data_IF_437528256931
#
_entry.id   IF_437528256931
#
_cell.length_a   1.000
_cell.length_b   1.000
_cell.length_c   1.000
_cell.angle_alpha   90.00
_cell.angle_beta   90.00
_cell.angle_gamma   90.00
#
_symmetry.space_group_name_H-M   'P 1'
#
loop_
_entity.id
_entity.type
_entity.pdbx_description
1 polymer ?
#
# COMPACT_ATOMS: atom_id res chain seq x y z
N UNK A 1 -40.91 38.27 -79.80
CA UNK A 1 -39.56 38.64 -79.47
C UNK A 1 -40.02 39.18 -78.17
N UNK A 2 -39.33 37.69 -77.66
CA UNK A 2 -39.31 37.89 -76.23
C UNK A 2 -37.94 38.27 -75.55
N UNK A 3 -38.13 39.70 -74.88
CA UNK A 3 -36.91 40.51 -73.70
C UNK A 3 -35.91 39.16 -73.04
N UNK A 4 -34.74 39.10 -73.38
CA UNK A 4 -33.79 38.08 -72.04
C UNK A 4 -33.20 39.35 -71.32
N UNK A 5 -34.01 39.37 -70.05
CA UNK A 5 -33.46 40.04 -68.91
C UNK A 5 -32.45 39.29 -67.83
N UNK A 6 -31.35 40.64 -68.32
CA UNK A 6 -29.87 39.52 -67.54
C UNK A 6 -29.69 40.08 -66.39
N UNK A 7 -29.53 38.94 -65.95
CA UNK A 7 -29.77 38.80 -64.33
C UNK A 7 -28.28 39.18 -63.32
N UNK A 8 -28.80 40.77 -62.70
CA UNK A 8 -28.28 41.47 -62.28
C UNK A 8 -26.74 40.54 -61.39
N UNK A 9 -25.66 40.66 -61.34
CA UNK A 9 -24.30 39.65 -60.72
C UNK A 9 -24.59 40.40 -58.92
N UNK A 10 -24.48 39.51 -58.40
CA UNK A 10 -24.45 40.08 -56.80
C UNK A 10 -22.90 40.82 -56.53
N UNK A 11 -23.25 41.98 -55.99
CA UNK A 11 -21.82 43.01 -55.79
C UNK A 11 -21.44 41.96 -54.55
N UNK A 12 -20.34 42.19 -54.85
CA UNK A 12 -18.70 41.50 -53.81
C UNK A 12 -18.91 41.38 -52.40
N UNK A 13 -20.50 42.39 -51.85
CA UNK A 13 -20.35 42.71 -50.23
C UNK A 13 -21.36 41.61 -49.82
N UNK A 14 -22.14 40.95 -51.02
CA UNK A 14 -23.04 40.34 -50.15
C UNK A 14 -22.68 38.87 -50.55
N UNK A 15 -21.95 38.37 -50.91
CA UNK A 15 -21.33 37.15 -50.78
C UNK A 15 -20.01 36.76 -49.52
N UNK A 16 -19.26 38.01 -49.19
CA UNK A 16 -18.56 38.10 -47.62
C UNK A 16 -19.78 37.72 -46.82
N UNK A 17 -20.77 38.52 -46.53
CA UNK A 17 -21.55 38.38 -45.71
C UNK A 17 -22.18 37.51 -45.31
N UNK A 18 -22.56 36.54 -46.69
CA UNK A 18 -22.90 35.44 -46.45
C UNK A 18 -22.37 34.79 -45.74
N UNK A 19 -21.23 33.85 -45.85
CA UNK A 19 -19.75 33.58 -45.93
C UNK A 19 -19.40 33.20 -44.47
N UNK A 20 -19.53 35.46 -43.68
CA UNK A 20 -19.82 35.28 -42.42
C UNK A 20 -20.69 34.68 -41.34
N UNK A 21 -21.62 34.78 -42.21
CA UNK A 21 -23.29 34.12 -41.33
C UNK A 21 -23.09 32.45 -41.16
N UNK A 22 -22.20 31.82 -42.25
CA UNK A 22 -22.13 30.62 -42.36
C UNK A 22 -21.03 29.56 -41.43
N UNK A 23 -19.71 30.74 -40.94
CA UNK A 23 -19.01 30.05 -40.29
C UNK A 23 -19.66 30.56 -38.79
N UNK A 24 -19.64 31.60 -38.58
CA UNK A 24 -20.68 31.55 -37.15
C UNK A 24 -21.87 30.63 -37.28
N UNK A 25 -23.16 30.53 -38.13
CA UNK A 25 -23.59 29.04 -38.06
C UNK A 25 -23.03 27.87 -37.75
N UNK A 26 -22.22 27.82 -38.62
CA UNK A 26 -21.06 26.22 -38.18
C UNK A 26 -20.37 26.15 -37.32
N UNK A 27 -19.84 27.33 -36.34
CA UNK A 27 -19.02 27.24 -35.22
C UNK A 27 -20.50 27.75 -33.91
N UNK A 28 -21.31 27.79 -34.03
CA UNK A 28 -22.52 27.86 -33.05
C UNK A 28 -23.15 26.02 -32.78
N UNK A 29 -23.50 25.47 -34.28
CA UNK A 29 -23.77 24.03 -33.98
C UNK A 29 -22.83 22.98 -33.41
N UNK A 30 -21.47 23.04 -33.63
CA UNK A 30 -20.35 23.12 -33.21
C UNK A 30 -20.04 22.65 -31.45
N UNK A 31 -20.41 24.30 -30.98
CA UNK A 31 -20.43 24.34 -29.63
C UNK A 31 -21.67 23.40 -28.84
N UNK A 32 -22.89 23.96 -29.50
CA UNK A 32 -23.81 23.09 -29.24
C UNK A 32 -23.93 21.79 -29.14
N UNK A 33 -23.14 20.91 -29.95
CA UNK A 33 -22.83 19.68 -30.08
C UNK A 33 -22.00 18.78 -29.07
N UNK A 34 -20.90 20.40 -28.90
CA UNK A 34 -19.63 19.97 -27.86
C UNK A 34 -20.73 19.39 -26.46
N UNK A 35 -21.75 20.45 -26.44
CA UNK A 35 -21.97 20.87 -24.81
C UNK A 35 -22.84 19.67 -24.41
N UNK A 36 -24.21 18.70 -25.65
CA UNK A 36 -24.34 18.05 -25.27
C UNK A 36 -24.03 16.79 -25.28
N UNK A 37 -22.60 16.84 -26.48
CA UNK A 37 -21.71 15.16 -25.88
C UNK A 37 -21.32 15.35 -24.29
N UNK A 38 -20.87 16.69 -23.88
CA UNK A 38 -20.04 16.72 -22.54
C UNK A 38 -21.42 16.28 -21.69
N UNK A 39 -22.36 17.00 -21.76
CA UNK A 39 -23.92 16.15 -20.83
C UNK A 39 -24.06 14.67 -20.87
N UNK A 40 -23.66 14.46 -22.38
CA UNK A 40 -23.46 12.70 -21.92
C UNK A 40 -22.71 11.99 -21.45
N UNK A 41 -21.78 12.95 -21.53
CA UNK A 41 -21.01 12.18 -20.41
C UNK A 41 -20.52 12.46 -19.35
N UNK A 42 -21.42 13.43 -18.59
CA UNK A 42 -21.62 13.29 -17.26
C UNK A 42 -22.98 12.54 -17.01
N UNK A 43 -23.23 12.59 -17.74
CA UNK A 43 -24.92 11.33 -17.68
C UNK A 43 -24.09 9.77 -17.23
N UNK A 44 -23.25 9.36 -18.28
CA UNK A 44 -22.60 8.43 -18.13
C UNK A 44 -21.80 7.97 -16.81
N UNK A 45 -20.88 9.03 -16.59
CA UNK A 45 -20.63 9.21 -15.47
C UNK A 45 -21.45 8.83 -14.04
N UNK A 46 -22.05 9.78 -13.88
CA UNK A 46 -23.39 9.51 -12.61
C UNK A 46 -24.16 7.90 -13.02
N UNK A 47 -23.99 7.51 -14.38
CA UNK A 47 -24.44 6.22 -14.14
C UNK A 47 -23.80 5.44 -13.61
N UNK A 48 -22.55 5.29 -13.85
CA UNK A 48 -21.33 4.01 -13.80
C UNK A 48 -20.94 4.67 -11.99
N UNK A 49 -20.99 5.59 -11.55
CA UNK A 49 -20.02 6.02 -10.25
C UNK A 49 -20.80 5.88 -8.93
N UNK A 50 -22.13 6.18 -8.78
CA UNK A 50 -22.76 6.15 -7.88
C UNK A 50 -23.76 5.48 -8.43
N UNK A 51 -23.86 4.92 -9.66
CA UNK A 51 -25.22 4.32 -9.83
C UNK A 51 -24.80 2.14 -9.80
N UNK A 52 -23.25 2.50 -10.26
CA UNK A 52 -23.52 0.80 -10.36
C UNK A 52 -21.94 0.69 -9.41
N UNK A 53 -20.56 1.26 -8.99
CA UNK A 53 -19.67 1.41 -8.26
C UNK A 53 -19.98 0.85 -6.98
N UNK A 54 -20.95 2.40 -6.57
CA UNK A 54 -21.40 2.59 -4.96
C UNK A 54 -21.94 1.73 -4.15
N UNK A 55 -23.48 0.71 -5.25
CA UNK A 55 -24.63 -0.10 -4.63
C UNK A 55 -23.68 -1.65 -4.40
N UNK A 56 -22.65 -1.86 -5.56
CA UNK A 56 -22.45 -3.37 -5.40
C UNK A 56 -21.02 -3.66 -5.14
N UNK A 57 -20.47 -4.67 -4.63
CA UNK A 57 -18.81 -4.71 -4.67
C UNK A 57 -18.06 -4.33 -5.49
N UNK A 58 -17.02 -3.60 -5.67
CA UNK A 58 -16.01 -3.70 -6.59
C UNK A 58 -15.78 -4.30 -7.75
N UNK A 59 -15.65 -5.96 -7.19
CA UNK A 59 -14.80 -6.87 -7.82
C UNK A 59 -16.54 -7.03 -9.42
N UNK A 60 -17.47 -6.97 -8.39
CA UNK A 60 -18.90 -7.84 -9.32
C UNK A 60 -18.99 -6.15 -10.22
N UNK A 61 -18.91 -4.62 -10.11
CA UNK A 61 -19.25 -3.74 -10.84
C UNK A 61 -17.75 -3.90 -12.05
N UNK A 62 -16.64 -4.15 -11.88
CA UNK A 62 -15.88 -3.65 -12.53
C UNK A 62 -16.04 -4.91 -13.69
N UNK A 63 -16.66 -6.45 -12.68
CA UNK A 63 -17.00 -7.59 -14.29
C UNK A 63 -17.76 -6.80 -14.99
N UNK A 64 -19.33 -6.57 -14.53
CA UNK A 64 -20.19 -5.92 -14.84
C UNK A 64 -19.79 -4.76 -16.08
N UNK A 65 -18.80 -3.73 -15.71
CA UNK A 65 -18.25 -2.68 -17.00
C UNK A 65 -17.73 -3.37 -18.00
N UNK A 66 -16.86 -4.86 -17.34
CA UNK A 66 -16.28 -5.14 -18.60
C UNK A 66 -16.86 -6.08 -19.71
N UNK A 67 -18.19 -6.50 -19.09
CA UNK A 67 -19.27 -7.41 -19.55
C UNK A 67 -19.55 -6.48 -20.61
N UNK A 68 -20.31 -5.21 -20.00
CA UNK A 68 -20.96 -4.76 -21.28
C UNK A 68 -20.11 -3.41 -22.00
N UNK A 69 -18.69 -3.36 -21.78
CA UNK A 69 -17.75 -2.62 -22.61
C UNK A 69 -17.43 -3.70 -23.82
N UNK A 70 -17.20 -4.86 -23.49
CA UNK A 70 -17.10 -5.87 -24.67
C UNK A 70 -18.06 -6.08 -25.45
N UNK A 71 -19.60 -5.71 -25.12
CA UNK A 71 -20.91 -5.93 -26.28
C UNK A 71 -20.98 -4.51 -26.90
N UNK A 72 -20.26 -3.30 -26.17
CA UNK A 72 -20.48 -2.12 -26.88
C UNK A 72 -19.48 -2.41 -28.52
N UNK A 73 -18.00 -2.71 -27.90
CA UNK A 73 -16.98 -3.20 -28.34
C UNK A 73 -17.53 -4.40 -29.76
N UNK A 74 -17.97 -5.39 -29.76
CA UNK A 74 -18.47 -5.86 -30.52
C UNK A 74 -19.30 -5.24 -31.50
N UNK A 75 -20.84 -4.54 -30.91
CA UNK A 75 -21.59 -3.83 -31.52
C UNK A 75 -20.48 -2.63 -32.91
N UNK A 76 -19.37 -2.04 -32.17
CA UNK A 76 -18.72 -0.42 -33.14
C UNK A 76 -17.99 -1.47 -34.26
N UNK A 77 -17.25 -2.69 -33.52
CA UNK A 77 -16.65 -3.51 -34.41
C UNK A 77 -17.36 -3.75 -36.34
N UNK A 78 -18.20 -4.38 -35.86
CA UNK A 78 -19.34 -5.20 -36.64
C UNK A 78 -20.95 -4.26 -36.65
N UNK A 79 -20.82 -3.60 -37.12
CA UNK A 79 -22.25 -2.77 -36.64
C UNK A 79 -23.46 -3.33 -37.57
N UNK A 80 -22.98 -3.92 -38.19
CA UNK A 80 -24.02 -5.26 -39.81
C UNK A 80 -24.86 -5.77 -39.17
N UNK A 81 -24.03 -6.44 -37.95
CA UNK A 81 -23.68 -7.89 -37.36
C UNK A 81 -25.33 -7.88 -36.71
N UNK A 82 -26.81 -8.20 -36.63
CA UNK A 82 -27.67 -8.22 -36.61
C UNK A 82 -27.80 -9.12 -34.93
N UNK A 83 -26.89 -10.24 -35.17
CA UNK A 83 -26.55 -11.11 -33.80
C UNK A 83 -25.75 -10.55 -32.75
N UNK A 84 -25.14 -9.05 -33.00
CA UNK A 84 -24.39 -8.41 -31.94
C UNK A 84 -25.84 -7.44 -31.25
N UNK A 85 -26.41 -7.00 -31.80
CA UNK A 85 -27.75 -6.52 -31.93
C UNK A 85 -28.69 -6.78 -30.46
N UNK A 86 -28.35 -7.61 -30.85
CA UNK A 86 -29.60 -8.76 -29.64
C UNK A 86 -28.47 -9.39 -28.64
N UNK A 87 -29.41 -9.30 -26.93
CA UNK A 87 -28.75 -10.24 -25.75
C UNK A 87 -29.82 -10.84 -25.19
N UNK A 88 -29.41 -11.84 -25.09
CA UNK A 88 -29.75 -13.35 -24.69
C UNK A 88 -29.95 -12.81 -23.14
N UNK A 89 -31.03 -12.32 -22.11
CA UNK A 89 -30.93 -12.21 -20.78
C UNK A 89 -30.83 -13.62 -20.02
N UNK A 90 -31.10 -15.08 -20.70
CA UNK A 90 -30.79 -15.92 -20.17
C UNK A 90 -29.58 -16.40 -20.14
N UNK A 91 -28.75 -16.17 -20.54
CA UNK A 91 -27.16 -16.25 -20.97
C UNK A 91 -26.77 -15.71 -19.37
N UNK A 92 -26.07 -17.32 -18.15
CA UNK A 92 -26.05 -17.12 -17.35
C UNK A 92 -25.31 -16.27 -16.76
N UNK A 93 -23.66 -15.90 -17.74
CA UNK A 93 -22.71 -14.34 -17.60
C UNK A 93 -23.46 -13.16 -17.52
N UNK A 94 -24.14 -13.15 -19.23
CA UNK A 94 -25.56 -11.88 -18.87
C UNK A 94 -26.20 -11.78 -17.38
N UNK A 95 -26.59 -12.50 -17.36
CA UNK A 95 -27.61 -12.47 -16.14
C UNK A 95 -27.26 -12.29 -14.65
N UNK A 96 -25.78 -12.56 -14.56
CA UNK A 96 -24.84 -12.44 -13.40
C UNK A 96 -24.07 -10.96 -13.28
N UNK A 97 -23.42 -10.57 -14.51
CA UNK A 97 -23.07 -9.25 -14.87
C UNK A 97 -23.13 -8.19 -14.96
N UNK A 98 -24.85 -8.56 -15.87
CA UNK A 98 -25.73 -6.97 -16.52
C UNK A 98 -26.83 -7.24 -15.84
N UNK A 99 -27.59 -8.13 -15.84
CA UNK A 99 -29.05 -8.17 -14.96
C UNK A 99 -28.91 -8.31 -13.34
N UNK A 100 -28.50 -9.02 -13.19
CA UNK A 100 -28.31 -8.94 -11.09
C UNK A 100 -27.96 -7.81 -10.60
N UNK A 101 -26.47 -7.10 -10.98
CA UNK A 101 -26.04 -5.99 -10.77
C UNK A 101 -27.00 -4.82 -10.52
N UNK A 102 -26.70 -3.76 -9.37
CA UNK A 102 -27.67 -2.75 -9.69
C UNK A 102 -27.06 -1.28 -10.50
N UNK A 103 -27.85 -0.47 -11.12
CA UNK A 103 -27.66 0.27 -12.37
C UNK A 103 -27.36 -0.30 -12.94
N UNK A 104 -27.13 -1.52 -13.89
CA UNK A 104 -26.10 -1.88 -14.80
C UNK A 104 -27.33 -2.33 -16.08
N UNK A 105 -28.67 -2.10 -15.36
CA UNK A 105 -29.84 -2.16 -16.48
C UNK A 105 -30.09 -0.96 -17.01
N UNK A 106 -30.19 0.16 -16.10
CA UNK A 106 -29.89 1.39 -16.77
C UNK A 106 -29.06 2.27 -16.97
N UNK A 107 -27.69 1.85 -17.33
CA UNK A 107 -26.87 2.32 -18.11
C UNK A 107 -26.58 1.35 -19.28
N UNK A 108 -27.28 0.29 -19.63
CA UNK A 108 -27.37 -0.64 -21.08
C UNK A 108 -28.82 0.16 -21.75
N UNK A 109 -29.87 0.54 -20.85
CA UNK A 109 -30.93 1.22 -21.34
C UNK A 109 -30.64 2.74 -21.92
N UNK A 110 -29.35 3.13 -21.46
CA UNK A 110 -28.64 4.94 -21.51
C UNK A 110 -27.65 4.16 -22.55
N UNK A 111 -27.28 3.27 -23.23
CA UNK A 111 -26.51 2.58 -23.91
C UNK A 111 -27.29 2.89 -25.60
N UNK A 112 -28.54 2.27 -25.20
CA UNK A 112 -29.76 2.16 -26.16
C UNK A 112 -29.83 0.77 -26.24
N UNK A 113 -29.78 0.07 -25.99
CA UNK A 113 -30.77 -1.23 -25.37
C UNK A 113 -31.79 -0.86 -25.03
N UNK A 114 -32.89 -1.52 -25.78
CA UNK A 114 -34.52 -2.32 -25.30
C UNK A 114 -34.89 -2.90 -25.03
N UNK A 115 -35.72 -3.46 -23.69
CA UNK A 115 -35.78 -4.45 -23.35
C UNK A 115 -37.17 -5.02 -24.59
N UNK A 116 -36.88 -6.30 -25.06
CA UNK A 116 -37.85 -6.50 -26.04
C UNK A 116 -38.07 -8.63 -26.08
N UNK A 117 -39.50 -8.47 -25.92
CA UNK A 117 -39.77 -10.40 -25.80
C UNK A 117 -40.03 -10.75 -27.11
N UNK A 118 -39.58 -11.67 -27.43
CA UNK A 118 -39.07 -12.94 -28.50
C UNK A 118 -39.84 -13.66 -28.69
N UNK A 119 -40.57 -14.75 -28.88
CA UNK A 119 -40.84 -15.94 -28.42
C UNK A 119 -41.19 -17.01 -27.13
N UNK A 120 -41.17 -15.69 -26.35
CA UNK A 120 -41.57 -15.87 -25.15
C UNK A 120 -40.21 -15.72 -24.12
N UNK A 121 -39.20 -15.22 -25.13
CA UNK A 121 -37.95 -14.80 -24.47
C UNK A 121 -37.34 -13.80 -24.12
N UNK A 122 -37.14 -12.93 -22.63
CA UNK A 122 -36.36 -11.83 -22.93
C UNK A 122 -35.35 -11.20 -23.26
N UNK A 123 -35.30 -10.56 -24.52
CA UNK A 123 -33.72 -9.84 -25.34
C UNK A 123 -33.44 -8.62 -25.10
N UNK A 124 -32.31 -8.11 -25.01
CA UNK A 124 -32.15 -6.72 -24.74
C UNK A 124 -31.95 -6.45 -26.82
N UNK A 125 -32.21 -5.31 -27.61
CA UNK A 125 -31.97 -5.39 -28.54
C UNK A 125 -31.46 -3.81 -28.71
N UNK A 126 -30.61 -4.06 -29.38
CA UNK A 126 -29.63 -2.07 -29.35
C UNK A 126 -30.41 -1.39 -30.97
N UNK A 127 -30.50 -0.71 -30.43
CA UNK A 127 -31.09 0.56 -31.67
C UNK A 127 -30.11 1.04 -32.42
N UNK A 128 -29.53 1.21 -33.50
CA UNK A 128 -28.35 1.49 -34.21
C UNK A 128 -28.16 3.17 -34.60
N UNK A 129 -29.70 3.85 -34.50
CA UNK A 129 -30.15 5.43 -34.14
C UNK A 129 -28.98 6.02 -33.02
N UNK A 130 -28.86 5.47 -32.08
CA UNK A 130 -27.65 5.73 -30.62
C UNK A 130 -26.58 5.05 -30.70
N UNK A 131 -25.66 4.77 -31.94
CA UNK A 131 -24.42 4.99 -32.75
C UNK A 131 -23.28 5.66 -31.44
N UNK A 132 -24.01 7.09 -31.92
CA UNK A 132 -23.14 7.66 -30.91
C UNK A 132 -23.44 7.90 -29.62
N UNK A 133 -24.38 7.85 -28.56
CA UNK A 133 -24.24 7.77 -27.23
C UNK A 133 -23.72 6.28 -27.27
N UNK A 134 -23.50 5.10 -28.10
CA UNK A 134 -22.84 3.57 -27.61
C UNK A 134 -21.71 3.99 -27.59
N UNK A 135 -20.66 4.85 -28.46
CA UNK A 135 -19.35 5.01 -28.66
C UNK A 135 -18.81 5.91 -27.48
N UNK A 136 -19.71 6.82 -27.08
CA UNK A 136 -19.85 7.78 -26.03
C UNK A 136 -19.29 7.48 -24.64
N UNK A 137 -20.53 6.25 -24.36
CA UNK A 137 -20.34 5.24 -23.31
C UNK A 137 -19.65 4.12 -23.24
N UNK A 138 -19.22 3.51 -24.40
CA UNK A 138 -18.29 2.98 -24.42
C UNK A 138 -16.81 3.40 -23.65
N UNK A 139 -16.55 4.71 -24.20
CA UNK A 139 -15.12 5.35 -24.17
C UNK A 139 -15.38 5.60 -22.83
N UNK A 140 -16.38 6.14 -22.13
CA UNK A 140 -16.15 6.77 -20.51
C UNK A 140 -16.49 5.16 -19.80
N UNK A 141 -17.04 3.89 -19.97
CA UNK A 141 -16.52 2.78 -19.47
C UNK A 141 -15.29 2.78 -19.64
N UNK A 142 -14.41 2.74 -20.56
CA UNK A 142 -13.27 2.05 -20.75
C UNK A 142 -12.14 2.92 -20.02
N UNK A 143 -12.64 4.44 -19.86
CA UNK A 143 -11.97 5.26 -19.07
C UNK A 143 -11.48 5.00 -17.52
N UNK A 144 -13.24 4.46 -17.12
CA UNK A 144 -13.26 4.11 -15.63
C UNK A 144 -12.88 3.05 -15.32
N UNK A 145 -12.71 2.04 -16.45
CA UNK A 145 -11.97 0.78 -16.23
C UNK A 145 -10.35 0.75 -15.98
N UNK A 146 -10.20 1.49 -16.89
CA UNK A 146 -8.67 2.17 -16.51
C UNK A 146 -8.66 2.62 -15.11
N UNK A 147 -8.89 3.73 -14.95
CA UNK A 147 -8.95 4.44 -13.58
C UNK A 147 -8.76 3.73 -12.12
N UNK A 148 -9.36 2.37 -11.95
CA UNK A 148 -9.48 1.26 -11.62
C UNK A 148 -8.68 0.51 -11.21
N UNK A 149 -8.38 0.33 -12.64
CA UNK A 149 -6.72 -0.94 -12.81
C UNK A 149 -5.70 0.18 -11.96
N UNK A 150 -5.32 1.43 -12.98
CA UNK A 150 -4.78 2.20 -12.16
C UNK A 150 -4.06 2.39 -10.61
N UNK A 151 -5.72 2.41 -10.01
CA UNK A 151 -5.89 2.46 -8.38
C UNK A 151 -5.59 0.97 -8.23
N UNK A 152 -5.89 0.09 -8.41
CA UNK A 152 -5.58 -1.17 -7.87
C UNK A 152 -4.29 -1.27 -8.07
N UNK A 153 -3.07 -1.57 -9.13
CA UNK A 153 -1.59 -1.39 -8.98
C UNK A 153 -1.48 -0.67 -8.33
N UNK A 154 -1.69 0.33 -7.67
CA UNK A 154 -0.90 1.34 -6.86
C UNK A 154 -1.40 1.18 -5.43
N UNK A 155 -2.46 0.24 -4.90
CA UNK A 155 -2.94 -0.02 -3.64
C UNK A 155 -1.78 -1.56 -3.79
N UNK A 156 -1.67 -2.47 -4.50
CA UNK A 156 -0.84 -3.61 -4.84
C UNK A 156 0.75 -3.45 -4.51
N UNK A 157 1.06 -2.14 -5.23
CA UNK A 157 2.65 -1.72 -5.31
C UNK A 157 2.47 -1.43 -3.91
N UNK A 158 2.02 -0.36 -3.16
CA UNK A 158 1.85 0.09 -1.59
C UNK A 158 2.20 -0.99 -0.92
N UNK A 159 1.17 -2.39 -1.04
CA UNK A 159 1.41 -3.07 0.11
C UNK A 159 2.46 -4.28 0.13
N UNK A 160 2.62 -4.50 -0.93
CA UNK A 160 4.13 -5.13 -1.83
C UNK A 160 5.62 -4.35 -1.23
N UNK A 161 5.64 -2.93 -1.31
CA UNK A 161 6.31 -2.42 -0.57
C UNK A 161 6.38 -2.48 0.83
N UNK A 162 5.35 -2.11 1.56
CA UNK A 162 5.07 -2.11 2.63
C UNK A 162 5.90 -3.45 3.57
N UNK A 163 4.93 -4.75 3.01
CA UNK A 163 5.72 -6.13 2.72
C UNK A 163 7.39 -6.17 3.14
N UNK A 164 7.68 -5.60 1.93
CA UNK A 164 9.31 -5.82 1.67
C UNK A 164 9.70 -4.88 2.54
N UNK A 165 9.51 -3.92 2.85
CA UNK A 165 9.97 -2.91 4.25
C UNK A 165 10.32 -3.58 5.65
N UNK A 166 9.27 -3.79 5.81
CA UNK A 166 8.84 -4.85 6.80
C UNK A 166 10.04 -5.98 7.32
N UNK A 167 9.90 -6.64 5.96
CA UNK A 167 10.94 -8.07 6.16
C UNK A 167 12.88 -7.84 5.82
N UNK A 168 12.80 -6.39 5.00
CA UNK A 168 13.99 -5.59 5.76
C UNK A 168 14.46 -5.30 6.45
N UNK A 169 13.84 -4.39 7.33
CA UNK A 169 13.31 -4.15 8.63
C UNK A 169 14.07 -5.82 9.89
N UNK A 170 12.91 -6.43 9.32
CA UNK A 170 12.93 -7.88 10.44
C UNK A 170 14.62 -8.36 10.23
N UNK A 171 15.00 -8.71 8.63
CA UNK A 171 16.47 -8.88 8.43
C UNK A 171 17.14 -8.36 9.35
N UNK A 172 17.26 -6.84 9.28
CA UNK A 172 18.41 -5.59 9.87
C UNK A 172 18.92 -5.89 11.23
N UNK A 173 17.35 -6.13 11.74
CA UNK A 173 17.19 -6.38 13.31
C UNK A 173 18.01 -7.84 14.00
N UNK A 174 17.73 -8.57 13.11
CA UNK A 174 18.26 -10.15 12.86
C UNK A 174 19.39 -9.89 12.85
N UNK A 175 20.29 -9.39 11.66
CA UNK A 175 21.51 -9.08 11.48
C UNK A 175 22.41 -8.03 12.77
N UNK A 176 21.66 -7.29 13.35
CA UNK A 176 22.21 -6.41 13.91
C UNK A 176 22.14 -7.26 15.45
N UNK A 177 21.47 -8.24 16.21
CA UNK A 177 21.76 -9.42 16.88
C UNK A 177 22.34 -9.78 16.65
N UNK A 178 22.58 -10.85 15.80
CA UNK A 178 24.09 -11.46 15.54
C UNK A 178 25.04 -10.58 15.51
N UNK A 179 25.38 -9.86 15.36
CA UNK A 179 26.69 -9.04 15.35
C UNK A 179 26.76 -8.79 16.54
N UNK A 180 25.66 -8.44 17.21
CA UNK A 180 25.58 -7.76 19.21
C UNK A 180 26.26 -9.14 19.71
N UNK A 181 26.50 -10.26 19.46
CA UNK A 181 26.10 -11.97 19.95
C UNK A 181 27.75 -11.97 19.47
N UNK A 182 28.40 -11.88 18.47
CA UNK A 182 29.25 -12.14 17.58
C UNK A 182 30.28 -11.30 18.70
N UNK A 183 29.68 -9.73 18.69
CA UNK A 183 31.35 -8.97 19.57
C UNK A 183 31.03 -9.27 20.82
N UNK A 184 29.87 -9.46 21.54
CA UNK A 184 30.29 -10.03 22.98
C UNK A 184 31.05 -11.17 23.31
N UNK A 185 30.74 -12.18 22.30
CA UNK A 185 31.85 -13.50 22.46
C UNK A 185 33.13 -13.20 22.56
N UNK A 186 33.74 -12.07 21.59
CA UNK A 186 35.01 -11.64 21.64
C UNK A 186 35.22 -10.82 22.11
N UNK A 187 34.80 -10.09 22.93
CA UNK A 187 34.72 -9.66 24.21
C UNK A 187 35.08 -10.09 25.48
N UNK A 188 34.19 -11.21 25.77
CA UNK A 188 34.25 -12.22 26.95
C UNK A 188 35.80 -13.14 26.64
N UNK A 189 35.76 -13.36 25.25
CA UNK A 189 37.46 -14.30 25.44
C UNK A 189 38.42 -13.28 25.21
N UNK A 190 38.46 -12.13 24.73
CA UNK A 190 39.69 -10.97 24.98
C UNK A 190 39.66 -10.82 26.82
N UNK A 191 38.53 -10.67 27.59
CA UNK A 191 38.85 -10.51 28.95
C UNK A 191 39.17 -11.91 29.26
N UNK A 192 38.51 -13.19 29.25
CA UNK A 192 39.37 -14.47 29.70
C UNK A 192 40.86 -14.39 29.26
N UNK A 193 41.45 -13.84 28.16
CA UNK A 193 42.75 -14.21 27.91
C UNK A 193 43.39 -13.04 29.12
N UNK A 194 42.91 -11.53 29.11
CA UNK A 194 44.00 -10.71 29.96
C UNK A 194 43.50 -11.05 31.30
N UNK A 195 42.81 -11.99 31.77
CA UNK A 195 42.31 -12.69 33.44
C UNK A 195 43.23 -13.57 33.42
N UNK A 196 43.72 -14.70 32.49
CA UNK A 196 44.39 -15.80 32.24
C UNK A 196 45.62 -15.02 32.42
N UNK A 197 46.09 -14.05 31.25
CA UNK A 197 47.91 -13.05 31.29
C UNK A 197 48.12 -12.55 32.99
N UNK A 198 47.06 -12.57 33.99
CA UNK A 198 47.06 -11.13 35.11
C UNK A 198 47.25 -12.12 36.16
N UNK A 199 46.87 -13.31 35.43
CA UNK A 199 47.00 -14.62 36.54
C UNK A 199 48.74 -15.09 36.87
N UNK A 200 49.01 -15.55 35.49
CA UNK A 200 50.02 -15.93 35.55
C UNK A 200 51.26 -15.41 35.84
N UNK A 201 51.13 -14.08 35.08
CA UNK A 201 51.69 -12.64 36.27
C UNK A 201 52.20 -12.56 37.61
N UNK A 202 50.81 -12.84 38.76
CA UNK A 202 50.89 -12.61 39.61
C UNK A 202 51.57 -14.20 40.36
N UNK A 203 50.92 -15.56 39.76
CA UNK A 203 51.78 -16.45 39.88
C UNK A 203 53.56 -16.58 39.94
N UNK A 204 53.56 -16.28 38.73
CA UNK A 204 55.35 -15.71 38.45
C UNK A 204 55.70 -14.80 39.70
N UNK A 205 55.00 -13.93 40.08
CA UNK A 205 55.50 -12.69 41.07
C UNK A 205 55.68 -13.39 42.45
N UNK A 206 54.55 -13.77 42.81
CA UNK A 206 54.51 -14.67 43.80
C UNK A 206 55.37 -15.94 43.85
N UNK A 207 56.17 -16.51 43.14
CA UNK A 207 57.18 -17.47 43.37
C UNK A 207 58.54 -16.84 43.32
N UNK A 208 58.57 -15.80 42.67
CA UNK A 208 59.71 -14.64 42.77
C UNK A 208 59.98 -14.78 44.41
N UNK A 209 58.45 -13.86 44.84
CA UNK A 209 59.25 -13.37 46.14
C UNK A 209 59.04 -14.74 46.98
N UNK A 210 58.70 -16.17 46.49
CA UNK A 210 58.91 -17.07 47.51
C UNK A 210 60.63 -17.48 47.56
N UNK A 211 61.28 -17.64 46.39
CA UNK A 211 62.68 -17.96 46.26
C UNK A 211 63.45 -16.71 46.50
N UNK A 212 63.23 -15.69 47.39
CA UNK A 212 63.50 -14.25 47.66
C UNK A 212 63.23 -14.45 49.03
N UNK A 213 62.55 -14.91 49.31
CA UNK A 213 62.36 -15.02 50.76
C UNK A 213 62.94 -16.07 51.04
N UNK A 214 63.14 -17.13 50.81
CA UNK A 214 63.80 -18.52 51.23
C UNK A 214 65.01 -18.45 51.21
N UNK A 215 66.07 -17.49 50.16
CA UNK A 215 67.14 -17.00 49.60
C UNK A 215 67.67 -16.25 50.46
N UNK A 216 67.14 -15.18 51.39
CA UNK A 216 66.59 -14.43 53.09
C UNK A 216 67.10 -14.83 53.71
N UNK A 217 65.96 -16.12 54.03
CA UNK A 217 66.13 -16.84 55.64
C UNK A 217 67.15 -17.96 55.43
N UNK A 218 68.20 -18.42 53.86
CA UNK A 218 68.90 -19.19 54.27
C UNK A 218 69.94 -18.29 54.63
N UNK A 219 70.34 -16.62 54.05
CA UNK A 219 71.08 -15.78 54.52
C UNK A 219 71.12 -15.72 55.76
N UNK A 220 69.79 -15.19 56.65
CA UNK A 220 69.76 -15.62 58.10
C UNK A 220 70.26 -16.19 58.67
N UNK A 221 69.79 -17.50 58.58
CA UNK A 221 70.65 -18.54 59.21
C UNK A 221 72.28 -18.65 58.83
N UNK A 222 72.49 -18.35 57.88
CA UNK A 222 74.10 -18.14 57.70
C UNK A 222 74.57 -17.25 58.51
N UNK A 223 74.10 -15.90 58.85
CA UNK A 223 74.70 -14.98 59.48
C UNK A 223 74.33 -14.57 61.19
N UNK A 224 73.62 -16.07 61.58
CA UNK A 224 73.42 -16.21 63.57
C UNK A 224 72.55 -14.96 63.67
N UNK A 225 71.46 -15.43 64.24
CA UNK A 225 70.34 -14.51 64.95
C UNK A 225 70.78 -14.41 66.13
N UNK A 226 70.66 -13.13 67.25
CA UNK A 226 70.71 -13.08 68.48
C UNK A 226 68.69 -12.99 68.86
N UNK A 227 68.84 -13.89 69.89
CA UNK A 227 67.71 -14.22 70.92
C UNK A 227 67.64 -12.47 71.36
N UNK A 228 66.31 -12.45 71.21
CA UNK A 228 65.31 -10.83 71.98
C UNK A 228 64.03 -11.26 72.34
N UNK A 229 64.25 -11.32 73.44
CA UNK A 229 62.62 -11.44 73.95
C UNK A 229 62.43 -10.25 74.29
N UNK A 230 61.00 -9.75 74.34
CA UNK A 230 60.17 -8.84 74.46
C UNK A 230 58.95 -8.57 74.86
N UNK A 231 58.33 -8.65 76.27
CA UNK A 231 57.44 -8.82 76.94
C UNK A 231 56.17 -8.38 76.71
N UNK A 232 55.26 -8.86 77.16
CA UNK A 232 53.43 -9.06 77.00
C UNK A 232 52.97 -7.48 77.23
N UNK A 233 52.04 -6.82 76.69
CA UNK A 233 51.01 -5.74 77.12
C UNK A 233 49.93 -5.70 75.77
N UNK A 234 48.95 -6.23 76.26
CA UNK A 234 47.67 -5.81 76.60
C UNK A 234 47.21 -4.37 76.04
N UNK A 235 46.05 -4.75 76.05
CA UNK A 235 44.74 -3.52 75.29
C UNK A 235 44.61 -3.32 74.05
N UNK A 236 43.43 -3.59 73.46
CA UNK A 236 42.10 -2.57 73.37
C UNK A 236 41.43 -3.30 72.15
N UNK A 237 39.82 -3.52 72.92
CA UNK A 237 38.57 -3.45 72.02
C UNK A 237 38.23 -2.31 71.14
N UNK A 238 37.91 -2.25 70.24
CA UNK A 238 37.36 -1.71 69.09
C UNK A 238 36.32 -2.19 68.22
N UNK A 239 35.11 -2.13 68.49
CA UNK A 239 33.94 -2.20 67.99
C UNK A 239 33.69 -0.63 67.01
N UNK A 240 33.13 -1.53 65.86
CA UNK A 240 32.90 -0.59 64.55
C UNK A 240 32.03 -1.88 63.55
N UNK A 241 30.90 -1.82 63.57
CA UNK A 241 30.12 -2.11 62.08
C UNK A 241 30.28 -0.68 61.44
N UNK A 242 30.09 -1.56 60.08
CA UNK A 242 28.78 -0.51 59.38
C UNK A 242 27.87 -1.52 58.01
N UNK A 243 26.96 -1.25 58.52
CA UNK A 243 25.71 -0.64 57.94
C UNK A 243 25.09 -0.87 56.97
N UNK A 244 24.13 -1.50 56.39
CA UNK A 244 23.46 -2.24 55.07
C UNK A 244 23.16 -0.33 54.69
N UNK A 245 23.45 -0.50 53.26
CA UNK A 245 23.11 0.47 52.59
C UNK A 245 21.91 0.24 50.82
N UNK A 246 20.94 0.03 51.72
CA UNK A 246 19.88 -0.09 50.83
C UNK A 246 19.78 1.65 50.01
N UNK A 247 20.31 1.36 48.93
CA UNK A 247 19.84 2.45 48.00
C UNK A 247 18.79 1.79 47.31
N UNK A 248 17.47 3.10 47.63
CA UNK A 248 16.49 3.13 46.93
C UNK A 248 16.82 4.41 46.13
N UNK A 249 16.89 4.09 44.72
CA UNK A 249 17.12 4.93 43.29
C UNK A 249 15.82 5.48 42.82
N UNK A 250 15.04 6.31 43.36
CA UNK A 250 14.28 7.24 42.84
C UNK A 250 14.68 7.95 41.82
N UNK A 251 14.44 7.81 40.37
CA UNK A 251 14.80 9.44 39.51
C UNK A 251 13.21 9.70 39.67
N UNK A 252 13.54 11.14 39.91
CA UNK A 252 11.92 12.32 39.83
C UNK A 252 11.84 12.27 38.04
N UNK A 253 11.21 12.36 37.62
CA UNK A 253 10.45 12.83 36.29
C UNK A 253 9.04 11.99 36.04
N UNK A 254 8.31 12.48 35.77
CA UNK A 254 7.72 14.04 35.87
C UNK A 254 7.59 13.72 34.23
N UNK A 255 6.99 12.78 33.54
CA UNK A 255 6.52 12.89 32.54
C UNK A 255 5.14 12.17 32.51
N UNK A 256 3.52 12.87 32.80
CA UNK A 256 2.23 13.07 31.99
C UNK A 256 2.08 12.14 30.56
N UNK A 257 2.54 10.93 30.25
CA UNK A 257 2.08 10.17 29.44
C UNK A 257 0.33 10.27 29.29
N UNK A 258 -0.12 10.79 28.57
CA UNK A 258 -1.89 10.92 28.57
C UNK A 258 -1.93 9.45 28.04
N UNK A 259 -3.09 8.82 29.17
CA UNK A 259 -3.76 7.51 28.61
C UNK A 259 -4.61 8.25 27.59
N UNK A 260 -4.23 7.91 26.67
CA UNK A 260 -4.66 7.70 25.15
C UNK A 260 -5.04 6.17 24.98
N UNK A 261 -6.52 6.16 25.53
CA UNK A 261 -7.36 4.36 25.25
C UNK A 261 -7.10 4.21 23.86
N UNK A 262 -6.19 3.11 23.68
CA UNK A 262 -6.21 2.24 23.18
C UNK A 262 -7.47 1.41 22.87
N UNK A 263 -8.24 1.50 22.17
CA UNK A 263 -9.09 0.87 22.00
C UNK A 263 -8.55 -0.53 21.38
N UNK A 264 -8.19 -1.73 22.21
CA UNK A 264 -8.45 -3.07 21.26
C UNK A 264 -9.23 -3.55 20.41
N UNK A 265 -8.78 -3.40 19.09
CA UNK A 265 -9.36 -3.81 18.46
C UNK A 265 -8.94 -5.10 18.03
N UNK A 266 -9.04 -6.29 18.78
CA UNK A 266 -9.01 -7.48 19.12
C UNK A 266 -8.25 -7.93 17.69
N UNK A 267 -6.99 -8.67 17.77
CA UNK A 267 -6.55 -9.36 16.75
C UNK A 267 -7.02 -10.38 16.73
N UNK A 268 -8.00 -11.14 15.50
CA UNK A 268 -8.18 -12.59 15.84
C UNK A 268 -6.99 -13.26 15.67
N UNK A 269 -7.18 -14.82 16.51
CA UNK A 269 -6.20 -15.78 16.54
C UNK A 269 -5.75 -16.40 15.10
N UNK A 270 -4.73 -16.69 14.95
CA UNK A 270 -4.06 -17.30 13.46
C UNK A 270 -5.10 -18.24 13.83
N UNK A 271 -5.72 -18.61 12.69
CA UNK A 271 -6.01 -20.27 12.53
C UNK A 271 -4.71 -20.87 12.40
N UNK A 272 -4.70 -21.88 12.28
CA UNK A 272 -3.57 -23.71 12.18
C UNK A 272 -4.42 -23.89 10.92
N UNK A 273 -3.74 -24.24 9.91
CA UNK A 273 -4.87 -24.79 8.50
C UNK A 273 -3.92 -25.80 8.71
N UNK A 274 -5.38 -26.94 8.88
CA UNK A 274 -4.92 -27.82 8.77
C UNK A 274 -5.25 -28.79 7.71
N UNK A 275 -4.07 -29.37 7.11
CA UNK A 275 -3.28 -29.90 5.84
C UNK A 275 -4.37 -31.08 6.22
N UNK A 276 -5.15 -31.52 5.05
CA UNK A 276 -5.50 -32.27 4.37
C UNK A 276 -4.84 -33.30 3.12
#
# INVERSE_FOLDING_TARGET
MASQSNPSQPTGGAIEAAERRRREAAQQTTLAQDRAEHERRQLFRRLIDPGIMRPNSQPQALESLRTINRLCQNILNEPENTKFHRIKTTNTKIQKDVVTPKGTVELLRELGFRPEVEDFQPYYIFNLSRLTDLRTGSKIINDALQLHTEKEERTAAARQAEKEAREQAAEKVKLAYMDDRRAKSELDERERQRREALAALAARKAEQERQEAERQEAERQAAGAPTVEVDSAEEARGDITPSTRTSSRTMPGGQTLSSHTLRHRGSPPPYEEDDD
#
